data_IF_709955944133
#
_entry.id   IF_709955944133
#
_cell.length_a   1.000
_cell.length_b   1.000
_cell.length_c   1.000
_cell.angle_alpha   90.00
_cell.angle_beta   90.00
_cell.angle_gamma   90.00
#
_symmetry.space_group_name_H-M   'P 1'
#
loop_
_entity.id
_entity.type
_entity.pdbx_description
1 polymer ?
#
# COMPACT_ATOMS: atom_id res chain seq x y z
N UNK A 1 -2.13 -17.17 6.32
CA UNK A 1 -1.91 -15.78 6.36
C UNK A 1 -2.84 -15.69 5.54
N UNK A 2 -3.37 -13.98 6.59
CA UNK A 2 -4.26 -12.80 5.80
C UNK A 2 -3.59 -11.66 4.69
N UNK A 3 -3.92 -11.65 3.84
CA UNK A 3 -3.46 -10.23 2.67
C UNK A 3 -5.07 -8.98 2.67
N UNK A 4 -4.91 -8.12 2.41
CA UNK A 4 -5.45 -6.88 2.87
C UNK A 4 -4.91 -6.47 1.52
N UNK A 5 -6.69 -6.12 0.32
CA UNK A 5 -5.92 -5.45 -1.04
C UNK A 5 -6.43 -4.85 -0.97
N UNK A 6 -5.77 -3.25 -1.90
CA UNK A 6 -6.88 -1.94 -2.17
C UNK A 6 -7.08 -1.98 -3.81
N UNK A 7 -8.60 -2.06 -4.01
CA UNK A 7 -8.57 -2.07 -5.62
C UNK A 7 -7.97 -0.69 -6.56
N UNK A 8 -7.97 -1.07 -7.81
CA UNK A 8 -7.83 -0.06 -8.77
C UNK A 8 -9.22 1.07 -9.08
N UNK A 9 -8.44 1.62 -10.01
CA UNK A 9 -9.91 2.61 -11.01
C UNK A 9 -10.89 1.54 -11.93
N UNK A 10 -11.87 1.88 -11.41
CA UNK A 10 -13.49 0.91 -11.79
C UNK A 10 -14.29 -0.06 -11.31
N UNK A 11 -13.49 -0.09 -9.54
CA UNK A 11 -14.34 -0.01 -8.97
C UNK A 11 -15.86 -0.01 -8.26
N UNK A 12 -15.34 1.52 -8.33
CA UNK A 12 -16.34 2.98 -7.60
C UNK A 12 -17.64 2.67 -8.40
N UNK A 13 -18.91 2.85 -7.96
CA UNK A 13 -19.98 3.21 -8.22
C UNK A 13 -20.77 4.23 -7.63
N UNK A 14 -21.97 4.75 -7.96
CA UNK A 14 -22.73 5.75 -7.81
C UNK A 14 -22.88 5.32 -6.08
N UNK A 15 -22.71 5.89 -5.21
CA UNK A 15 -22.77 5.85 -4.05
C UNK A 15 -22.83 4.68 -3.19
N UNK A 16 -21.19 4.62 -3.10
CA UNK A 16 -20.71 3.77 -2.66
C UNK A 16 -20.55 3.97 -0.96
N UNK A 17 -20.48 5.01 -0.73
CA UNK A 17 -19.87 5.41 0.57
C UNK A 17 -21.45 5.65 1.40
N UNK A 18 -22.77 5.90 1.10
CA UNK A 18 -24.08 6.09 1.47
C UNK A 18 -24.12 5.67 2.63
N UNK A 19 -23.68 4.26 2.72
CA UNK A 19 -23.97 3.34 4.17
C UNK A 19 -22.75 3.89 5.27
N UNK A 20 -21.71 4.25 4.14
CA UNK A 20 -20.56 4.20 5.39
C UNK A 20 -20.58 6.17 5.94
N UNK A 21 -21.21 6.87 5.28
CA UNK A 21 -21.15 8.21 5.86
C UNK A 21 -22.82 8.43 6.89
N UNK A 22 -23.04 7.28 7.27
CA UNK A 22 -24.00 7.30 8.54
C UNK A 22 -22.87 6.79 9.97
N UNK A 23 -22.07 6.91 10.06
CA UNK A 23 -21.36 6.57 10.91
C UNK A 23 -20.52 8.15 10.97
N UNK A 24 -20.46 9.14 12.22
CA UNK A 24 -19.80 10.20 12.06
C UNK A 24 -18.43 10.00 12.18
N UNK A 25 -17.88 9.29 12.63
CA UNK A 25 -16.39 9.26 12.67
C UNK A 25 -15.38 9.10 11.13
N UNK A 26 -16.58 8.15 10.51
CA UNK A 26 -15.61 7.71 9.10
C UNK A 26 -16.42 9.12 8.23
N UNK A 27 -17.71 9.87 8.64
CA UNK A 27 -17.86 11.24 7.60
C UNK A 27 -16.56 12.43 8.08
N UNK A 28 -16.48 12.29 9.10
CA UNK A 28 -15.14 13.27 9.67
C UNK A 28 -13.73 13.13 9.40
N UNK A 29 -13.22 12.09 9.27
CA UNK A 29 -12.62 11.64 8.87
C UNK A 29 -12.26 11.26 7.27
N UNK A 30 -13.28 11.19 6.29
CA UNK A 30 -13.22 11.40 5.32
C UNK A 30 -13.60 13.23 4.92
N UNK A 31 -14.17 13.76 5.28
CA UNK A 31 -13.91 15.86 5.53
C UNK A 31 -12.19 16.27 5.73
N UNK A 32 -11.58 15.14 6.66
CA UNK A 32 -10.27 15.61 6.67
C UNK A 32 -9.61 15.52 5.16
N UNK A 33 -10.18 13.81 4.94
CA UNK A 33 -9.04 13.28 3.73
C UNK A 33 -9.79 14.35 2.41
N UNK A 34 -11.22 14.84 2.35
CA UNK A 34 -11.35 15.89 1.37
C UNK A 34 -10.58 17.07 0.88
N UNK A 35 -10.24 17.90 2.20
CA UNK A 35 -9.72 18.59 2.72
C UNK A 35 -8.39 18.65 1.92
N UNK A 36 -7.39 17.75 2.54
CA UNK A 36 -5.94 17.32 1.68
C UNK A 36 -6.35 17.48 0.53
N UNK A 37 -7.24 16.23 -0.03
CA UNK A 37 -7.47 16.35 -1.27
C UNK A 37 -8.04 17.29 -1.93
N UNK A 38 -8.48 18.13 -1.64
CA UNK A 38 -8.81 19.65 -2.25
C UNK A 38 -10.13 18.93 -3.31
N UNK A 39 -10.54 18.06 -2.53
CA UNK A 39 -11.85 16.99 -3.53
C UNK A 39 -13.12 16.77 -2.55
N UNK A 40 -14.56 16.98 -2.67
CA UNK A 40 -15.10 16.47 -1.98
C UNK A 40 -15.30 14.88 -1.89
N UNK A 41 -14.47 14.23 -1.25
CA UNK A 41 -15.05 12.79 -1.39
C UNK A 41 -16.27 12.24 -0.78
N UNK A 42 -16.96 12.98 -0.07
CA UNK A 42 -18.43 13.02 0.40
C UNK A 42 -19.20 12.93 -1.02
N UNK A 43 -19.50 14.20 -1.54
CA UNK A 43 -20.66 14.41 -2.68
C UNK A 43 -19.94 13.38 -3.24
N UNK A 44 -18.87 13.01 -3.53
CA UNK A 44 -18.44 12.13 -4.62
C UNK A 44 -19.01 10.73 -4.54
N UNK A 45 -18.45 10.69 -3.16
CA UNK A 45 -19.09 8.88 -2.76
C UNK A 45 -20.45 8.29 -2.67
N UNK A 46 -21.09 9.49 -2.64
CA UNK A 46 -22.68 9.71 -2.15
C UNK A 46 -23.75 9.79 -3.37
N UNK A 47 -23.16 11.24 -3.76
CA UNK A 47 -24.86 11.99 -5.32
C UNK A 47 -23.86 11.08 -6.07
N UNK A 48 -22.77 11.91 -6.72
CA UNK A 48 -21.94 12.17 -8.21
C UNK A 48 -22.74 10.77 -8.71
N UNK A 49 -22.81 11.22 -10.11
CA UNK A 49 -23.71 10.22 -11.10
C UNK A 49 -22.31 8.87 -11.64
N UNK A 50 -22.31 7.84 -11.98
CA UNK A 50 -21.02 7.02 -12.93
C UNK A 50 -20.30 7.94 -13.83
N UNK A 51 -20.81 8.95 -14.45
CA UNK A 51 -19.78 9.35 -15.60
C UNK A 51 -18.86 10.53 -14.82
N UNK A 52 -19.44 11.13 -13.72
CA UNK A 52 -18.13 12.11 -12.72
C UNK A 52 -17.55 11.34 -12.53
N UNK A 53 -17.88 10.46 -11.59
CA UNK A 53 -16.92 9.64 -10.59
C UNK A 53 -16.07 8.42 -11.45
N UNK A 54 -15.88 8.56 -12.91
CA UNK A 54 -15.15 8.01 -14.08
C UNK A 54 -14.13 8.80 -14.34
N UNK A 55 -14.16 10.35 -13.95
CA UNK A 55 -13.21 11.29 -14.18
C UNK A 55 -12.23 10.79 -13.18
N UNK A 56 -10.81 10.66 -13.83
CA UNK A 56 -9.61 10.10 -13.25
C UNK A 56 -9.22 10.71 -12.26
N UNK A 57 -9.20 12.37 -12.32
CA UNK A 57 -9.02 13.56 -10.87
C UNK A 57 -9.70 13.09 -10.03
N UNK A 58 -11.36 12.11 -9.97
CA UNK A 58 -12.12 12.31 -9.27
C UNK A 58 -12.12 10.38 -8.63
N UNK A 59 -11.62 9.42 -9.36
CA UNK A 59 -11.72 8.42 -9.37
C UNK A 59 -10.67 8.09 -8.35
N UNK A 60 -9.80 8.27 -8.53
CA UNK A 60 -8.31 7.82 -7.75
C UNK A 60 -8.42 8.17 -6.57
N UNK A 61 -8.66 9.89 -5.98
CA UNK A 61 -8.48 9.87 -4.64
C UNK A 61 -9.68 9.88 -3.40
N UNK A 62 -10.53 9.10 -4.72
CA UNK A 62 -12.08 8.61 -3.46
C UNK A 62 -11.65 7.19 -3.49
N UNK A 63 -11.11 6.40 -4.34
CA UNK A 63 -11.11 5.09 -4.07
C UNK A 63 -10.23 5.35 -3.00
N UNK A 64 -8.76 5.81 -2.92
CA UNK A 64 -7.43 5.71 -1.99
C UNK A 64 -8.50 6.07 -0.66
N UNK A 65 -9.06 7.61 -0.59
CA UNK A 65 -9.98 8.14 0.87
C UNK A 65 -10.60 6.87 1.39
N UNK A 66 -11.51 6.12 0.26
CA UNK A 66 -12.08 5.15 0.82
C UNK A 66 -12.21 4.13 1.63
N UNK A 67 -10.74 3.43 0.69
CA UNK A 67 -10.02 2.16 1.23
C UNK A 67 -9.00 2.91 2.80
N UNK A 68 -8.74 4.54 2.90
CA UNK A 68 -7.81 4.52 3.96
C UNK A 68 -9.01 5.08 5.65
N UNK A 69 -9.61 5.26 5.08
CA UNK A 69 -11.04 5.46 6.54
C UNK A 69 -11.41 4.19 6.53
N UNK A 70 -12.04 3.46 5.79
CA UNK A 70 -12.54 1.99 6.07
C UNK A 70 -11.47 1.09 6.57
N UNK A 71 -9.87 1.37 6.62
CA UNK A 71 -9.37 0.21 7.31
C UNK A 71 -9.38 0.66 8.76
N UNK A 72 -9.71 1.98 9.22
CA UNK A 72 -9.74 2.78 10.58
C UNK A 72 -11.24 1.98 11.26
N UNK A 73 -12.36 1.88 10.49
CA UNK A 73 -13.27 1.24 10.60
C UNK A 73 -13.18 -0.66 11.14
N UNK A 74 -12.49 -0.68 10.40
CA UNK A 74 -11.90 -2.69 10.57
C UNK A 74 -11.16 -2.79 11.46
N UNK A 75 -9.87 -1.51 12.02
CA UNK A 75 -9.34 -1.42 12.45
C UNK A 75 -9.03 -0.37 14.14
N UNK A 76 -9.96 -0.52 14.92
CA UNK A 76 -10.59 0.42 15.77
C UNK A 76 -9.37 0.75 16.60
N UNK A 77 -8.07 0.13 16.71
CA UNK A 77 -6.80 0.59 17.55
C UNK A 77 -5.72 0.33 16.13
N UNK A 78 -5.33 1.30 15.08
CA UNK A 78 -4.60 0.53 13.53
C UNK A 78 -3.38 0.46 14.17
N UNK A 79 -2.88 -0.07 15.44
CA UNK A 79 -1.43 -1.11 15.93
C UNK A 79 -2.02 -2.27 15.64
N UNK A 80 -3.19 -2.93 16.53
CA UNK A 80 -3.61 -4.32 15.90
C UNK A 80 -3.60 -4.74 14.36
N UNK A 81 -3.70 -4.07 13.65
CA UNK A 81 -3.61 -4.75 11.79
C UNK A 81 -2.45 -4.83 11.81
N UNK A 82 -1.09 -4.40 12.40
CA UNK A 82 0.50 -5.23 11.79
C UNK A 82 0.51 -6.22 12.69
N UNK A 83 0.34 -6.67 14.03
CA UNK A 83 -0.20 -8.62 14.48
C UNK A 83 -0.70 -9.00 13.52
N UNK A 84 -1.72 -8.81 12.48
CA UNK A 84 -2.84 -9.79 11.79
C UNK A 84 -2.57 -9.88 10.51
N UNK A 85 -2.33 -8.69 9.85
CA UNK A 85 -1.46 -9.13 8.42
C UNK A 85 -0.53 -9.30 7.77
N UNK A 86 -0.41 -10.20 7.19
CA UNK A 86 0.80 -11.29 6.63
C UNK A 86 0.96 -9.64 5.37
N UNK A 87 0.40 -9.52 4.64
CA UNK A 87 1.15 -8.83 3.85
C UNK A 87 0.01 -7.78 3.18
N UNK A 88 -0.16 -6.65 2.67
CA UNK A 88 -0.88 -5.64 1.67
C UNK A 88 -0.32 -5.96 0.19
N UNK A 89 -1.55 -5.18 -0.36
CA UNK A 89 -0.77 -5.30 -1.71
C UNK A 89 -2.22 -3.91 -2.65
N UNK A 90 -1.88 -3.30 -3.59
CA UNK A 90 -2.86 -2.84 -4.07
C UNK A 90 -2.66 -2.93 -5.47
N UNK A 91 -3.70 -2.65 -6.39
CA UNK A 91 -4.24 -2.44 -7.70
C UNK A 91 -3.84 -1.08 -8.25
N UNK A 92 -2.93 -0.99 -9.30
CA UNK A 92 -2.59 0.53 -9.72
C UNK A 92 -2.59 1.50 -8.56
N UNK A 93 -3.75 2.47 -8.80
CA UNK A 93 -3.94 3.17 -7.31
C UNK A 93 -3.97 2.63 -6.09
N UNK A 94 -4.52 1.86 -6.06
CA UNK A 94 -4.16 0.68 -4.37
C UNK A 94 -3.36 0.74 -3.79
N UNK A 95 -2.36 0.68 -4.57
CA UNK A 95 -1.08 0.74 -4.05
C UNK A 95 -0.82 1.91 -2.95
N UNK A 96 -0.94 2.77 -3.30
CA UNK A 96 -1.69 4.61 -1.96
C UNK A 96 -2.48 3.90 -1.59
N UNK A 97 -3.03 3.31 -0.93
CA UNK A 97 -3.81 2.69 -0.26
C UNK A 97 -2.96 1.76 0.78
N UNK A 98 -2.28 0.59 -0.23
CA UNK A 98 -1.09 -0.33 0.66
C UNK A 98 -0.20 0.20 1.08
N UNK A 99 0.61 0.98 0.77
CA UNK A 99 1.71 1.85 1.01
C UNK A 99 1.71 2.71 2.70
N UNK A 100 0.12 3.34 2.26
CA UNK A 100 -0.10 4.11 3.68
C UNK A 100 -0.85 3.28 4.94
N UNK A 101 -1.70 2.27 4.64
CA UNK A 101 -2.04 0.87 5.34
C UNK A 101 -0.78 0.01 5.92
N UNK A 102 0.46 0.15 5.26
CA UNK A 102 1.53 -0.16 5.64
C UNK A 102 2.46 0.25 6.26
N UNK A 103 2.29 1.56 6.48
CA UNK A 103 3.02 2.48 7.18
C UNK A 103 4.09 3.12 6.86
N UNK A 104 4.17 2.71 5.25
CA UNK A 104 5.58 3.22 4.23
C UNK A 104 5.33 4.84 3.80
N UNK A 105 3.96 5.31 3.92
CA UNK A 105 3.42 7.17 4.19
C UNK A 105 2.62 7.44 4.86
N UNK A 106 2.29 8.31 4.99
CA UNK A 106 0.66 8.69 5.96
C UNK A 106 0.03 8.76 5.13
N UNK A 107 -1.36 8.70 5.66
CA UNK A 107 -2.90 8.62 4.70
C UNK A 107 -2.77 10.40 3.68
N UNK A 108 -2.21 11.34 4.86
CA UNK A 108 -2.13 12.60 3.79
C UNK A 108 -1.20 12.57 3.19
N UNK A 109 -0.44 12.40 2.85
CA UNK A 109 0.64 11.84 1.92
C UNK A 109 0.22 11.24 0.77
N UNK A 110 -0.86 10.30 1.30
CA UNK A 110 -1.37 9.14 0.09
C UNK A 110 -1.95 9.79 -0.67
N UNK A 111 -3.17 10.76 0.12
CA UNK A 111 -3.95 11.62 -0.33
C UNK A 111 -3.38 13.00 -1.34
N UNK A 112 -2.38 13.77 -0.94
CA UNK A 112 -1.45 14.39 -2.24
C UNK A 112 -1.12 13.84 -3.10
N UNK A 113 -0.05 12.45 -2.94
CA UNK A 113 0.33 11.64 -4.11
C UNK A 113 -1.18 11.36 -4.92
N UNK A 114 -2.14 10.84 -4.78
CA UNK A 114 -3.22 10.32 -5.51
C UNK A 114 -3.64 11.42 -6.00
N UNK A 115 -3.95 12.78 -5.39
CA UNK A 115 -4.96 14.06 -6.34
C UNK A 115 -3.64 14.34 -7.56
N UNK A 116 -2.59 14.43 -7.29
CA UNK A 116 -1.75 15.03 -8.34
C UNK A 116 -1.13 13.77 -9.06
N UNK A 117 -1.29 12.29 -9.05
CA UNK A 117 -1.39 11.23 -10.00
C UNK A 117 -2.48 11.16 -10.79
N UNK A 118 -3.46 11.30 -10.08
CA UNK A 118 -5.38 11.74 -11.08
C UNK A 118 -4.82 12.72 -11.97
N UNK A 119 -4.68 13.70 -11.56
CA UNK A 119 -4.89 15.29 -12.28
C UNK A 119 -3.81 14.85 -13.56
N UNK A 120 -2.62 14.38 -13.01
CA UNK A 120 -1.46 14.37 -13.79
C UNK A 120 -2.13 12.91 -14.94
N UNK A 121 -2.67 12.57 -14.66
CA UNK A 121 -2.79 11.23 -15.54
C UNK A 121 -3.86 11.78 -16.70
N UNK A 122 -4.85 12.89 -16.00
CA UNK A 122 -5.82 13.01 -17.21
C UNK A 122 -5.46 13.76 -17.74
N UNK A 123 -4.27 14.67 -17.27
CA UNK A 123 -4.20 15.76 -18.13
C UNK A 123 -2.62 15.29 -19.48
N UNK A 124 -2.41 13.87 -18.70
CA UNK A 124 -1.94 13.30 -20.24
C UNK A 124 -2.40 12.45 -20.94
N UNK A 125 -3.83 11.83 -20.53
CA UNK A 125 -4.76 11.53 -21.20
C UNK A 125 -5.18 12.28 -22.18
N UNK A 126 -5.26 13.18 -22.39
CA UNK A 126 -5.85 14.68 -23.06
C UNK A 126 -4.98 15.14 -24.05
N UNK A 127 -3.42 14.71 -24.55
CA UNK A 127 -2.79 14.99 -25.08
C UNK A 127 -3.00 14.18 -26.27
N UNK A 128 -3.29 12.67 -26.05
CA UNK A 128 -3.55 11.97 -27.46
C UNK A 128 -4.85 11.04 -27.26
N UNK A 129 -5.55 11.17 -28.16
CA UNK A 129 -6.43 9.82 -28.10
C UNK A 129 -6.13 8.37 -28.00
N UNK A 130 -6.43 7.79 -26.87
CA UNK A 130 -5.82 6.64 -26.36
C UNK A 130 -6.71 6.25 -25.00
N UNK A 131 -6.25 4.72 -25.40
CA UNK A 131 -7.55 3.81 -24.65
C UNK A 131 -7.02 2.47 -24.37
N UNK A 132 -8.30 1.64 -23.07
CA UNK A 132 -7.78 0.61 -22.85
C UNK A 132 -9.07 -0.74 -23.77
N UNK A 133 -8.46 -1.54 -23.18
CA UNK A 133 -9.60 -2.81 -23.79
C UNK A 133 -9.36 -3.97 -23.03
N UNK A 134 -9.94 -4.80 -22.75
CA UNK A 134 -9.90 -5.82 -21.58
C UNK A 134 -9.81 -6.98 -22.68
N UNK A 135 -9.10 -8.24 -22.55
CA UNK A 135 -8.80 -9.06 -23.16
C UNK A 135 -8.84 -10.27 -22.37
N UNK A 136 -10.39 -11.29 -22.45
CA UNK A 136 -10.70 -11.76 -21.61
C UNK A 136 -10.41 -13.41 -22.53
N UNK A 137 -10.28 -14.67 -22.07
CA UNK A 137 -9.68 -15.57 -22.58
C UNK A 137 -8.40 -15.36 -23.60
N UNK A 138 -8.37 -16.48 -23.95
CA UNK A 138 -7.13 -16.44 -25.30
C UNK A 138 -6.17 -17.39 -24.88
N UNK A 139 -5.14 -18.01 -25.77
CA UNK A 139 -3.95 -18.24 -25.36
C UNK A 139 -3.49 -16.97 -25.08
N UNK A 140 -2.53 -17.22 -24.43
CA UNK A 140 -1.69 -16.06 -23.48
C UNK A 140 -0.39 -15.37 -24.57
N UNK A 141 0.31 -16.65 -24.88
CA UNK A 141 1.06 -16.29 -26.10
C UNK A 141 0.86 -15.64 -27.34
N UNK A 142 -0.38 -15.96 -27.13
CA UNK A 142 -0.92 -15.41 -28.42
C UNK A 142 -1.50 -14.27 -29.01
N UNK A 143 -2.04 -13.61 -27.63
CA UNK A 143 -2.49 -12.37 -26.94
C UNK A 143 -1.52 -11.59 -27.27
N UNK A 144 -0.40 -11.96 -26.31
CA UNK A 144 1.61 -10.97 -26.49
C UNK A 144 1.60 -10.89 -27.58
N UNK A 145 1.49 -12.19 -28.60
CA UNK A 145 1.95 -11.72 -30.14
C UNK A 145 1.28 -10.89 -30.59
N UNK A 146 -0.24 -10.85 -30.67
CA UNK A 146 -0.89 -9.65 -31.31
C UNK A 146 -0.85 -8.52 -30.93
N UNK A 147 -0.51 -8.36 -29.41
CA UNK A 147 -0.74 -7.29 -28.65
C UNK A 147 0.79 -6.50 -29.72
N UNK A 148 1.93 -7.51 -29.54
CA UNK A 148 3.35 -6.70 -29.60
C UNK A 148 2.80 -6.12 -31.59
N UNK A 149 2.38 -6.76 -32.35
CA UNK A 149 2.25 -6.86 -33.65
C UNK A 149 1.55 -5.92 -33.82
N UNK A 150 0.23 -5.27 -32.83
CA UNK A 150 -0.81 -3.90 -33.35
C UNK A 150 0.17 -2.74 -32.70
N UNK A 151 1.27 -3.03 -31.68
CA UNK A 151 1.82 -1.99 -31.04
C UNK A 151 1.21 -1.79 -29.57
N UNK A 152 0.67 -2.13 -29.19
CA UNK A 152 -0.34 -2.28 -27.93
C UNK A 152 0.87 -3.06 -26.42
N UNK A 153 0.36 -2.24 -25.69
CA UNK A 153 1.15 -2.30 -24.23
C UNK A 153 -0.48 -3.46 -23.46
N UNK A 154 0.28 -4.67 -23.00
CA UNK A 154 -0.46 -4.98 -21.66
C UNK A 154 -0.21 -4.26 -20.78
N UNK A 155 -1.33 -3.51 -20.40
CA UNK A 155 -1.17 -2.78 -19.49
C UNK A 155 -1.26 -3.15 -17.76
N UNK A 156 -2.42 -3.76 -18.12
CA UNK A 156 -2.38 -4.87 -16.88
C UNK A 156 -2.50 -6.51 -16.92
N UNK A 157 -1.61 -7.18 -16.19
CA UNK A 157 -1.59 -8.77 -16.32
C UNK A 157 -2.33 -8.65 -15.35
N UNK A 158 -3.66 -9.25 -15.49
CA UNK A 158 -4.26 -9.16 -14.05
C UNK A 158 -4.39 -10.92 -13.09
N UNK A 159 -4.80 -11.66 -14.31
CA UNK A 159 -4.64 -13.14 -13.90
C UNK A 159 -4.51 -13.79 -15.37
N UNK A 160 -4.12 -15.28 -15.31
CA UNK A 160 -4.66 -16.02 -16.18
C UNK A 160 -5.77 -16.21 -17.27
N UNK A 161 -5.65 -15.20 -18.40
CA UNK A 161 -6.58 -15.39 -19.69
C UNK A 161 -7.13 -13.74 -18.79
N UNK A 162 -6.60 -13.16 -18.65
CA UNK A 162 -7.24 -11.83 -17.64
C UNK A 162 -6.07 -10.39 -18.51
N UNK A 163 -5.78 -9.91 -19.47
CA UNK A 163 -5.15 -9.13 -19.80
C UNK A 163 -5.88 -7.87 -20.28
N UNK A 164 -5.16 -6.73 -20.07
CA UNK A 164 -5.51 -5.08 -20.36
C UNK A 164 -4.89 -4.77 -21.62
N UNK A 165 -5.28 -4.35 -23.09
CA UNK A 165 -4.50 -4.12 -24.25
C UNK A 165 -4.42 -2.73 -23.84
N UNK A 166 -3.35 -1.60 -24.18
CA UNK A 166 -3.28 -0.36 -23.98
C UNK A 166 -2.86 0.39 -24.82
N UNK A 167 -3.05 1.43 -25.66
CA UNK A 167 -2.61 2.03 -26.83
C UNK A 167 -3.56 3.11 -27.43
N UNK A 168 -3.19 3.55 -28.69
CA UNK A 168 -4.03 4.67 -29.09
C UNK A 168 -5.27 3.75 -30.00
N UNK A 169 -6.51 4.57 -29.73
CA UNK A 169 -7.84 3.95 -30.11
C UNK A 169 -7.16 3.53 -31.74
N UNK A 170 -6.38 4.25 -32.79
CA UNK A 170 -5.97 3.30 -34.46
C UNK A 170 -5.63 2.17 -33.70
N UNK A 171 -4.74 1.75 -32.78
CA UNK A 171 -3.91 0.52 -32.55
C UNK A 171 -5.33 -0.41 -31.94
N UNK A 172 -6.13 -0.30 -30.74
CA UNK A 172 -7.05 -0.67 -30.37
C UNK A 172 -7.94 -0.96 -31.73
N UNK A 173 -8.36 -0.42 -32.37
CA UNK A 173 -9.03 -0.42 -33.68
C UNK A 173 -8.81 -1.20 -34.60
N UNK A 174 -7.55 -1.90 -34.89
CA UNK A 174 -6.89 -2.82 -35.63
C UNK A 174 -6.92 -4.34 -35.24
N UNK A 175 -6.36 -4.25 -33.69
CA UNK A 175 -6.18 -5.10 -32.72
C UNK A 175 -7.99 -5.98 -32.81
N UNK A 176 -8.94 -4.95 -32.48
CA UNK A 176 -10.30 -5.50 -32.41
C UNK A 176 -10.68 -6.18 -33.83
N UNK A 177 -10.23 -5.77 -34.83
CA UNK A 177 -10.07 -6.14 -36.02
C UNK A 177 -10.03 -7.69 -36.71
N UNK A 178 -8.86 -8.41 -35.69
CA UNK A 178 -8.39 -9.27 -35.75
C UNK A 178 -8.08 -10.01 -34.73
N UNK A 179 -9.01 -10.20 -33.28
CA UNK A 179 -8.69 -11.21 -32.39
C UNK A 179 -8.41 -12.18 -31.87
N UNK A 180 -7.31 -12.58 -31.28
CA UNK A 180 -6.79 -13.69 -30.54
C UNK A 180 -7.86 -14.84 -30.18
N UNK A 181 -7.66 -15.73 -30.71
CA UNK A 181 -8.50 -16.80 -30.72
C UNK A 181 -9.03 -17.39 -29.46
N UNK A 182 -10.75 -17.21 -29.32
CA UNK A 182 -10.98 -17.47 -27.95
C UNK A 182 -10.55 -16.11 -27.14
N UNK A 183 -10.00 -15.41 -27.39
CA UNK A 183 -10.75 -13.94 -26.41
C UNK A 183 -11.80 -13.18 -26.53
N UNK A 184 -12.46 -12.78 -26.16
CA UNK A 184 -13.33 -11.86 -25.89
C UNK A 184 -12.82 -10.26 -25.48
N UNK A 185 -12.86 -9.48 -26.33
CA UNK A 185 -12.65 -7.68 -26.05
C UNK A 185 -13.89 -7.54 -25.22
N UNK A 186 -13.25 -6.24 -24.74
CA UNK A 186 -13.70 -5.28 -24.26
C UNK A 186 -13.22 -4.26 -23.52
N UNK A 187 -13.73 -3.06 -24.06
CA UNK A 187 -13.13 -1.48 -23.44
C UNK A 187 -13.46 -0.99 -22.59
N UNK A 188 -12.53 -0.58 -22.05
CA UNK A 188 -12.98 -0.44 -21.15
C UNK A 188 -13.11 1.42 -20.96
N UNK A 189 -13.83 1.64 -19.93
CA UNK A 189 -14.16 3.24 -19.43
C UNK A 189 -13.32 3.96 -19.14
N UNK A 190 -12.07 4.07 -19.56
CA UNK A 190 -11.20 5.23 -18.78
C UNK A 190 -10.67 6.26 -19.83
N UNK A 191 -10.41 7.31 -19.13
CA UNK A 191 -9.69 8.41 -19.81
C UNK A 191 -8.64 8.04 -21.11
N UNK A 192 -7.50 7.26 -21.31
CA UNK A 192 -6.83 6.88 -21.92
C UNK A 192 -5.48 5.51 -21.71
N UNK A 193 -4.67 5.37 -22.01
CA UNK A 193 -3.44 4.26 -22.21
C UNK A 193 -3.18 4.54 -20.80
N UNK A 194 -3.50 4.23 -19.32
CA UNK A 194 -3.10 4.02 -18.75
C UNK A 194 -2.21 2.78 -18.40
N UNK A 195 -0.68 3.02 -17.64
CA UNK A 195 0.13 2.17 -17.20
C UNK A 195 1.26 1.78 -19.39
N UNK A 196 1.13 2.93 -19.93
CA UNK A 196 1.75 2.93 -20.83
C UNK A 196 2.73 4.02 -21.16
N UNK A 197 3.42 4.52 -22.10
CA UNK A 197 4.31 5.09 -22.66
C UNK A 197 3.90 6.68 -22.34
N UNK A 198 2.39 7.01 -22.83
CA UNK A 198 1.69 7.41 -22.87
C UNK A 198 1.34 8.50 -21.54
N UNK A 199 1.70 7.82 -20.44
CA UNK A 199 1.80 8.53 -19.02
C UNK A 199 3.20 9.07 -18.85
N UNK A 200 3.91 8.90 -19.77
CA UNK A 200 5.54 9.64 -18.94
C UNK A 200 5.08 10.76 -18.52
N UNK A 201 4.91 11.80 -19.07
CA UNK A 201 4.12 13.39 -18.80
C UNK A 201 4.03 13.00 -17.43
N UNK A 202 3.12 12.05 -16.82
CA UNK A 202 2.90 12.06 -15.43
C UNK A 202 3.68 11.64 -14.36
N UNK A 203 4.11 10.94 -15.05
CA UNK A 203 5.81 10.06 -14.28
C UNK A 203 6.57 11.10 -13.89
N UNK A 204 6.92 11.98 -14.97
CA UNK A 204 7.70 13.82 -14.29
C UNK A 204 6.96 14.24 -13.37
N UNK A 205 6.11 14.69 -12.84
CA UNK A 205 5.65 15.26 -12.24
C UNK A 205 5.20 14.72 -10.77
N UNK A 206 4.75 13.12 -11.05
CA UNK A 206 5.01 12.28 -9.43
C UNK A 206 6.08 12.26 -9.05
N UNK A 207 7.39 12.00 -9.74
CA UNK A 207 8.56 12.19 -9.69
C UNK A 207 9.29 13.29 -9.02
N UNK A 208 8.85 14.24 -9.01
CA UNK A 208 9.40 15.34 -8.41
C UNK A 208 8.37 15.69 -6.96
N UNK A 209 7.42 14.98 -7.11
CA UNK A 209 6.57 15.44 -5.58
C UNK A 209 7.35 14.30 -4.89
N UNK A 210 7.58 13.35 -5.03
CA UNK A 210 7.94 11.93 -4.04
C UNK A 210 9.17 12.50 -3.52
N UNK A 211 9.75 13.21 -4.07
CA UNK A 211 11.23 14.08 -4.00
C UNK A 211 10.85 14.71 -2.01
N UNK A 212 9.43 14.89 -2.00
CA UNK A 212 9.09 15.82 -0.87
C UNK A 212 8.41 14.45 0.51
N UNK A 213 8.24 13.60 -0.17
CA UNK A 213 7.72 12.31 0.66
C UNK A 213 8.61 11.96 1.86
N UNK A 214 8.08 12.16 2.68
CA UNK A 214 8.69 11.69 4.11
C UNK A 214 8.42 10.06 3.83
N UNK A 215 9.53 8.89 4.17
CA UNK A 215 8.66 7.53 4.31
C UNK A 215 9.68 7.30 5.17
N UNK A 216 9.16 5.73 5.41
CA UNK A 216 9.33 4.84 6.64
C UNK A 216 9.84 3.22 6.05
N UNK A 217 10.32 2.34 6.10
CA UNK A 217 10.21 1.18 6.20
C UNK A 217 8.92 1.01 6.11
N UNK A 218 8.18 -0.67 5.57
CA UNK A 218 6.87 -0.56 5.67
C UNK A 218 6.89 -1.92 7.03
N UNK A 219 5.97 -1.32 7.71
CA UNK A 219 5.71 -2.55 9.07
C UNK A 219 4.79 -3.51 8.69
N UNK A 220 4.59 -4.18 7.50
CA UNK A 220 3.78 -5.29 6.62
C UNK A 220 4.18 -5.21 5.01
N UNK A 221 4.90 -6.45 4.83
CA UNK A 221 5.48 -6.57 3.61
C UNK A 221 4.19 -5.94 2.64
N UNK A 222 4.53 -4.96 1.56
CA UNK A 222 3.72 -4.41 0.66
C UNK A 222 4.32 -4.85 -0.41
N UNK A 223 3.55 -6.13 -1.20
CA UNK A 223 3.59 -6.20 -2.74
C UNK A 223 3.17 -5.56 -3.77
N UNK A 224 4.71 -5.28 -4.79
CA UNK A 224 4.57 -4.65 -5.66
C UNK A 224 4.35 -4.88 -7.05
N UNK A 225 3.23 -3.85 -7.70
CA UNK A 225 2.78 -3.96 -8.94
C UNK A 225 3.77 -4.27 -10.48
N UNK A 226 4.81 -3.94 -9.41
CA UNK A 226 6.37 -3.90 -10.44
C UNK A 226 6.81 -4.99 -11.36
N UNK A 227 6.67 -5.52 -10.19
CA UNK A 227 7.04 -7.17 -10.81
C UNK A 227 6.65 -7.98 -9.53
N UNK A 228 5.45 -8.09 -8.75
CA UNK A 228 5.13 -8.77 -7.66
C UNK A 228 5.76 -9.19 -6.63
N UNK A 229 7.17 -8.07 -6.18
CA UNK A 229 8.33 -8.60 -5.18
C UNK A 229 7.52 -8.15 -4.00
N UNK A 230 7.85 -8.30 -2.53
CA UNK A 230 7.89 -7.83 -1.85
C UNK A 230 8.47 -6.67 -1.33
N UNK A 231 8.62 -5.35 -1.12
CA UNK A 231 9.56 -4.25 -1.15
C UNK A 231 9.75 -3.88 0.61
N UNK A 232 10.52 -3.93 1.22
CA UNK A 232 10.89 -3.72 2.59
C UNK A 232 11.86 -2.22 2.58
N UNK A 233 11.69 -1.40 1.40
CA UNK A 233 12.19 0.01 1.99
C UNK A 233 11.15 0.67 1.17
N UNK A 234 10.50 1.99 2.61
CA UNK A 234 9.67 3.11 2.08
C UNK A 234 10.05 4.00 0.88
N UNK A 235 11.02 3.99 0.41
CA UNK A 235 11.50 5.05 -0.19
C UNK A 235 11.38 4.18 -2.08
N UNK A 236 11.49 2.92 -1.80
CA UNK A 236 11.73 2.19 -3.21
C UNK A 236 10.06 1.75 -3.59
N UNK A 237 9.10 1.64 -2.17
CA UNK A 237 7.61 1.19 -2.61
C UNK A 237 7.02 3.00 -3.25
N UNK A 238 7.61 3.74 -2.48
CA UNK A 238 7.11 5.45 -3.28
C UNK A 238 7.77 5.47 -4.87
N UNK A 239 9.02 5.09 -4.99
CA UNK A 239 9.56 4.57 -6.30
C UNK A 239 8.64 4.33 -7.42
N UNK A 240 8.51 2.75 -6.86
CA UNK A 240 7.92 2.21 -7.57
C UNK A 240 6.28 2.02 -7.99
N UNK A 241 5.78 2.48 -7.29
CA UNK A 241 4.09 3.23 -7.37
C UNK A 241 4.52 4.81 -8.37
N UNK A 242 5.44 5.97 -8.29
CA UNK A 242 6.05 6.52 -9.45
C UNK A 242 6.06 5.92 -10.95
N UNK A 243 6.99 5.34 -11.11
CA UNK A 243 7.12 4.38 -12.37
C UNK A 243 5.90 3.27 -12.55
N UNK A 244 5.50 3.45 -11.86
CA UNK A 244 3.58 2.09 -12.54
C UNK A 244 3.01 3.17 -12.94
N UNK A 245 3.18 4.50 -13.12
CA UNK A 245 1.64 5.49 -13.74
C UNK A 245 2.19 4.80 -15.11
N UNK A 246 3.54 4.60 -15.79
CA UNK A 246 3.94 4.26 -16.91
C UNK A 246 4.38 3.34 -17.27
N UNK A 247 4.01 2.29 -16.27
CA UNK A 247 4.75 1.00 -16.23
C UNK A 247 3.14 -0.18 -16.30
N UNK A 248 3.09 -1.49 -16.93
CA UNK A 248 2.42 -2.46 -16.38
C UNK A 248 2.24 -2.84 -15.44
N UNK A 249 0.43 -3.31 -14.41
CA UNK A 249 0.53 -3.70 -13.42
C UNK A 249 0.69 -4.90 -13.50
N UNK A 250 1.70 -5.83 -12.64
CA UNK A 250 1.96 -7.09 -13.05
C UNK A 250 1.18 -7.63 -11.50
N UNK A 251 -0.45 -7.76 -11.61
CA UNK A 251 -0.97 -8.55 -11.03
C UNK A 251 -1.18 -9.82 -10.86
N UNK A 252 -0.69 -10.14 -11.63
CA UNK A 252 -0.33 -12.01 -11.73
C UNK A 252 0.76 -12.11 -11.21
N UNK A 253 2.03 -11.48 -11.05
CA UNK A 253 3.03 -11.81 -10.39
C UNK A 253 2.62 -11.58 -8.98
N UNK A 254 1.52 -10.76 -8.11
CA UNK A 254 1.13 -10.13 -7.16
C UNK A 254 0.39 -11.60 -6.79
N UNK A 255 -0.40 -12.30 -7.42
CA UNK A 255 -1.02 -13.48 -6.85
C UNK A 255 -0.18 -14.46 -6.81
N UNK A 256 0.82 -14.69 -7.66
CA UNK A 256 2.18 -15.69 -7.42
C UNK A 256 2.67 -15.17 -6.33
N UNK A 257 3.16 -14.66 -5.16
CA UNK A 257 3.26 -13.88 -4.49
C UNK A 257 3.01 -14.49 -3.37
N UNK A 258 1.28 -13.71 -3.59
CA UNK A 258 0.49 -14.43 -2.67
C UNK A 258 0.47 -15.60 -2.38
N UNK A 259 0.30 -16.46 -2.93
CA UNK A 259 0.27 -18.12 -2.91
C UNK A 259 1.69 -18.29 -2.43
N UNK A 260 2.65 -17.81 -2.68
CA UNK A 260 4.22 -18.23 -2.31
C UNK A 260 4.25 -17.87 -0.62
N UNK A 261 3.77 -16.88 -0.23
CA UNK A 261 3.51 -16.58 0.65
C UNK A 261 2.49 -17.59 2.18
N UNK A 262 1.91 -18.18 0.58
CA UNK A 262 0.71 -19.41 2.06
C UNK A 262 -0.36 -18.56 2.71
N UNK A 263 -0.75 -17.56 1.56
CA UNK A 263 -2.42 -16.73 1.59
C UNK A 263 -3.34 -18.01 1.43
N UNK A 264 -4.14 -17.81 2.94
CA UNK A 264 -5.41 -17.86 3.62
C UNK A 264 -6.42 -17.99 3.39
N UNK A 265 -5.94 -16.12 3.07
CA UNK A 265 -7.09 -15.13 3.43
C UNK A 265 -7.04 -14.19 2.67
N UNK A 266 -7.88 -13.43 1.79
CA UNK A 266 -7.87 -12.08 1.12
C UNK A 266 -9.16 -11.07 1.13
N UNK A 267 -8.65 -9.93 2.14
CA UNK A 267 -9.65 -9.16 2.11
C UNK A 267 -9.74 -8.04 1.25
N UNK A 268 -10.82 -7.66 0.50
CA UNK A 268 -10.62 -6.27 -0.31
C UNK A 268 -11.26 -5.26 0.64
N UNK A 269 -10.52 -3.57 0.21
CA UNK A 269 -10.59 -3.13 0.80
C UNK A 269 -12.00 -2.57 -0.26
N UNK A 270 -13.50 -1.63 0.75
CA UNK A 270 -14.01 -1.13 -0.44
C UNK A 270 -13.56 0.14 -1.21
N UNK A 271 -13.67 0.21 -2.34
CA UNK A 271 -14.94 -0.08 -2.92
C UNK A 271 -14.73 -1.50 -3.71
N UNK A 272 -14.80 -2.95 -2.71
CA UNK A 272 -14.62 -3.97 -2.77
C UNK A 272 -15.50 -4.66 -4.13
N UNK A 273 -14.76 -5.68 -4.59
CA UNK A 273 -15.31 -6.82 -5.56
C UNK A 273 -14.24 -7.52 -6.37
N UNK A 274 -13.46 -6.41 -7.35
CA UNK A 274 -12.79 -6.80 -8.39
C UNK A 274 -11.83 -7.62 -8.14
N UNK A 275 -10.86 -7.16 -7.09
CA UNK A 275 -10.29 -8.44 -6.76
C UNK A 275 -10.43 -9.37 -6.06
N UNK A 276 -11.46 -9.81 -5.59
CA UNK A 276 -11.70 -10.61 -4.77
C UNK A 276 -12.16 -11.93 -6.26
N UNK A 277 -13.05 -11.05 -7.20
CA UNK A 277 -13.21 -12.12 -8.00
C UNK A 277 -12.26 -12.59 -8.83
N UNK A 278 -11.20 -11.76 -8.90
CA UNK A 278 -9.94 -12.32 -9.94
C UNK A 278 -9.03 -13.26 -8.89
N UNK A 279 -9.14 -13.02 -7.69
CA UNK A 279 -8.64 -14.21 -6.29
C UNK A 279 -9.43 -15.37 -6.86
N UNK A 280 -10.77 -15.53 -6.36
CA UNK A 280 -11.61 -16.77 -6.16
C UNK A 280 -10.86 -17.89 -7.48
N UNK A 281 -10.78 -16.84 -8.61
CA UNK A 281 -10.31 -17.44 -9.86
C UNK A 281 -8.54 -18.45 -9.96
N UNK A 282 -8.29 -17.31 -9.22
CA UNK A 282 -6.34 -17.55 -9.44
C UNK A 282 -6.17 -18.21 -8.57
N UNK A 283 -6.02 -18.33 -6.95
CA UNK A 283 -6.21 -18.89 -6.19
C UNK A 283 -6.88 -19.73 -5.22
N UNK A 284 -7.35 -20.77 -6.22
CA UNK A 284 -8.33 -22.06 -5.67
C UNK A 284 -8.18 -22.41 -4.52
N UNK A 285 -9.21 -22.51 -3.37
CA UNK A 285 -9.03 -22.93 -2.05
C UNK A 285 -8.50 -21.91 -0.69
N UNK A 286 -8.16 -20.68 -1.51
CA UNK A 286 -8.08 -19.02 -0.48
C UNK A 286 -9.52 -18.51 -0.49
N UNK A 287 -9.74 -18.32 1.01
CA UNK A 287 -11.17 -17.79 1.05
C UNK A 287 -11.09 -16.60 0.74
N UNK A 288 -11.85 -15.88 0.39
CA UNK A 288 -11.77 -14.38 -0.06
C UNK A 288 -12.96 -13.41 0.66
N UNK A 289 -13.15 -12.00 1.13
CA UNK A 289 -13.82 -11.05 1.89
C UNK A 289 -13.81 -9.78 1.18
N UNK A 290 -15.03 -9.41 0.71
CA UNK A 290 -15.02 -7.80 0.18
C UNK A 290 -15.95 -7.20 0.70
N UNK A 291 -15.53 -6.24 1.48
CA UNK A 291 -15.35 -5.22 2.54
C UNK A 291 -16.23 -4.31 1.85
N UNK A 292 -17.61 -4.05 1.56
CA UNK A 292 -18.49 -3.41 0.81
C UNK A 292 -19.20 -2.73 1.57
N UNK A 293 -19.40 -2.80 2.56
CA UNK A 293 -20.43 -1.49 3.36
C UNK A 293 -20.20 -1.70 5.15
N UNK A 294 -20.40 -0.82 5.93
CA UNK A 294 -19.88 -0.77 7.40
C UNK A 294 -20.98 -2.25 8.49
N UNK A 295 -21.74 -2.41 7.96
CA UNK A 295 -22.52 -3.81 8.38
C UNK A 295 -21.81 -4.90 8.25
N UNK A 296 -21.14 -5.10 7.46
CA UNK A 296 -20.07 -6.39 7.08
C UNK A 296 -18.92 -6.27 7.99
N UNK A 297 -18.85 -5.38 8.65
CA UNK A 297 -17.56 -5.14 9.85
C UNK A 297 -16.84 -6.10 10.51
N UNK A 298 -18.62 -7.04 11.40
CA UNK A 298 -17.96 -7.60 12.43
C UNK A 298 -17.86 -8.88 11.94
N UNK A 299 -18.38 -9.27 10.05
CA UNK A 299 -17.73 -10.67 9.73
C UNK A 299 -16.82 -10.28 9.04
N UNK A 300 -16.33 -9.34 8.34
CA UNK A 300 -15.10 -8.32 8.13
C UNK A 300 -14.08 -8.77 9.65
N UNK A 301 -14.21 -8.61 10.58
CA UNK A 301 -12.99 -8.94 12.15
C UNK A 301 -13.17 -10.50 11.82
N UNK A 302 -14.30 -10.83 12.39
CA UNK A 302 -14.36 -12.47 11.68
C UNK A 302 -13.04 -12.84 11.10
N UNK A 303 -13.18 -12.68 9.86
CA UNK A 303 -12.61 -13.30 8.72
C UNK A 303 -11.39 -12.68 8.91
N UNK A 304 -10.76 -11.80 9.57
CA UNK A 304 -9.31 -11.19 9.80
C UNK A 304 -8.33 -12.56 11.05
N UNK A 305 -9.89 -12.70 12.27
CA UNK A 305 -9.38 -13.72 13.29
C UNK A 305 -8.76 -14.49 12.97
N UNK A 306 -10.18 -14.98 11.72
CA UNK A 306 -9.70 -16.67 11.28
C UNK A 306 -8.42 -16.87 10.33
N UNK A 307 -7.92 -15.95 9.71
CA UNK A 307 -6.73 -15.61 8.72
C UNK A 307 -5.45 -14.70 9.30
N UNK A 308 -5.91 -13.91 10.35
CA UNK A 308 -4.75 -13.60 10.34
C UNK A 308 -3.26 -14.08 11.17
N UNK A 309 -2.33 -13.26 11.03
CA UNK A 309 -1.39 -14.18 11.14
C UNK A 309 -0.03 -12.57 11.07
N UNK A 310 0.76 -12.15 12.12
CA UNK A 310 1.91 -11.56 11.79
C UNK A 310 2.36 -11.42 10.66
N UNK A 311 2.87 -10.38 9.86
CA UNK A 311 3.78 -9.91 8.81
C UNK A 311 5.06 -10.88 8.96
N UNK A 312 5.63 -11.81 7.91
CA UNK A 312 6.58 -12.61 8.03
C UNK A 312 7.73 -11.49 7.69
N UNK A 313 7.63 -10.38 7.46
CA UNK A 313 8.63 -9.29 7.68
C UNK A 313 9.33 -9.34 9.42
N UNK A 314 10.47 -9.75 9.22
CA UNK A 314 11.46 -9.32 10.21
C UNK A 314 11.54 -8.09 10.93
N UNK A 315 10.27 -8.27 11.67
CA UNK A 315 10.33 -6.52 12.11
C UNK A 315 11.56 -6.50 13.42
N UNK A 316 12.16 -7.16 13.79
CA UNK A 316 13.36 -6.97 14.25
C UNK A 316 13.96 -5.82 13.43
N UNK A 317 14.28 -4.45 14.17
CA UNK A 317 15.29 -3.69 13.65
C UNK A 317 16.36 -3.82 13.70
N UNK A 318 17.02 -3.71 12.78
CA UNK A 318 18.88 -4.25 12.35
C UNK A 318 19.38 -3.52 13.23
N UNK A 319 18.69 -2.39 14.43
CA UNK A 319 19.49 -2.23 15.73
C UNK A 319 18.27 -0.92 16.43
N UNK A 320 18.75 -0.75 17.68
CA UNK A 320 17.69 0.20 18.56
C UNK A 320 18.92 0.55 19.14
N UNK A 321 18.64 1.78 19.53
CA UNK A 321 18.86 2.87 20.05
C UNK A 321 18.64 3.03 21.16
N UNK A 322 19.01 3.59 22.54
CA UNK A 322 18.75 3.65 24.00
C UNK A 322 19.16 5.18 24.24
N UNK A 323 18.45 6.17 24.69
CA UNK A 323 18.40 7.63 24.91
C UNK A 323 18.48 8.00 25.91
N UNK A 324 18.83 8.88 26.47
CA UNK A 324 19.26 9.54 27.63
C UNK A 324 17.32 10.27 27.87
N UNK A 325 16.91 9.75 29.19
CA UNK A 325 15.54 10.02 29.39
C UNK A 325 15.64 11.79 30.18
N UNK A 326 16.65 11.92 30.39
CA UNK A 326 16.88 13.39 31.05
C UNK A 326 17.96 13.96 31.22
N UNK A 327 18.56 14.82 31.84
CA UNK A 327 19.33 16.13 31.76
C UNK A 327 20.68 15.29 32.65
N UNK A 328 21.83 14.31 33.27
CA UNK A 328 22.35 14.68 33.70
C UNK A 328 24.02 13.96 33.11
N UNK A 329 24.61 13.45 34.55
CA UNK A 329 25.67 12.45 34.28
C UNK A 329 25.46 11.01 33.83
N UNK A 330 25.78 10.72 32.81
CA UNK A 330 25.73 9.27 32.65
C UNK A 330 26.28 8.18 33.22
N UNK A 331 25.87 6.97 34.33
CA UNK A 331 26.65 6.31 34.78
C UNK A 331 26.74 5.08 34.19
N UNK A 332 27.62 4.20 33.86
CA UNK A 332 27.44 2.95 32.54
C UNK A 332 27.46 1.98 33.82
N UNK A 333 26.37 1.07 33.63
CA UNK A 333 25.96 -0.64 34.44
C UNK A 333 26.20 -1.34 33.78
N UNK A 334 25.92 -1.54 32.23
CA UNK A 334 26.07 -2.93 31.27
C UNK A 334 27.16 -2.64 31.19
N UNK A 335 27.72 -4.26 30.60
CA UNK A 335 28.67 -4.90 30.02
C UNK A 335 29.34 -3.77 28.63
N UNK A 336 29.93 -4.18 28.02
CA UNK A 336 31.26 -3.81 26.99
C UNK A 336 30.38 -4.19 25.33
N UNK A 337 30.59 -3.74 24.22
CA UNK A 337 30.52 -4.34 23.30
C UNK A 337 30.50 -5.60 22.95
N UNK A 338 29.24 -5.93 22.44
CA UNK A 338 29.49 -7.61 21.96
C UNK A 338 28.37 -7.92 22.95
N UNK A 339 28.57 -8.00 24.61
CA UNK A 339 27.77 -8.49 25.64
C UNK A 339 26.18 -8.44 25.47
N UNK A 340 25.47 -9.66 25.28
CA UNK A 340 24.03 -9.47 25.37
C UNK A 340 23.42 -9.22 26.89
N UNK A 341 22.12 -8.23 26.60
CA UNK A 341 20.95 -7.69 27.67
C UNK A 341 19.99 -8.39 27.74
N UNK A 342 19.19 -8.65 28.39
CA UNK A 342 18.33 -8.83 29.14
C UNK A 342 17.06 -7.85 28.98
N UNK A 343 15.72 -8.30 28.55
CA UNK A 343 14.45 -7.14 28.29
C UNK A 343 14.56 -7.34 29.95
N UNK A 344 14.26 -5.38 29.77
CA UNK A 344 14.22 -4.82 31.32
C UNK A 344 15.26 -4.67 32.03
N UNK A 345 16.51 -5.19 31.74
CA UNK A 345 17.59 -4.62 32.31
C UNK A 345 18.17 -3.33 32.24
N UNK A 346 18.47 -2.93 33.09
CA UNK A 346 19.07 -1.96 33.57
C UNK A 346 20.66 -1.34 33.11
N UNK A 347 20.82 -0.34 31.81
CA UNK A 347 22.37 -0.18 31.16
C UNK A 347 22.92 1.02 31.88
N UNK A 348 22.35 1.18 33.02
CA UNK A 348 23.13 2.59 33.72
C UNK A 348 21.84 3.54 34.26
N UNK A 349 22.45 4.90 34.84
CA UNK A 349 21.52 5.46 35.11
C UNK A 349 22.39 6.93 34.85
N UNK A 350 20.73 7.96 34.98
CA UNK A 350 21.32 9.58 34.48
C UNK A 350 21.24 9.92 35.90
N UNK A 351 22.63 10.49 36.54
CA UNK A 351 21.85 11.08 37.64
C UNK A 351 22.15 13.16 37.49
N UNK A 352 20.63 13.73 38.35
CA UNK A 352 20.77 14.49 38.04
C UNK A 352 21.59 15.19 39.31
N UNK A 353 21.67 17.06 40.03
CA UNK A 353 21.93 17.21 41.35
C UNK A 353 20.98 16.36 42.35
N UNK A 354 19.84 16.25 41.56
CA UNK A 354 18.31 15.75 42.70
C UNK A 354 17.92 14.58 42.61
N UNK A 355 17.65 13.78 41.36
CA UNK A 355 17.50 12.80 41.20
C UNK A 355 18.19 11.83 39.82
N UNK A 356 17.99 10.27 40.45
CA UNK A 356 18.65 9.25 39.55
C UNK A 356 17.80 8.52 38.54
N UNK A 357 18.08 8.49 37.04
CA UNK A 357 16.63 8.00 36.59
C UNK A 357 17.45 6.95 35.81
N UNK A 358 16.83 5.46 36.21
CA UNK A 358 17.56 4.37 35.49
C UNK A 358 17.07 4.15 34.01
N UNK A 359 18.05 3.78 32.89
CA UNK A 359 17.98 4.02 31.73
C UNK A 359 18.04 2.30 31.20
N UNK A 360 16.44 1.91 31.30
CA UNK A 360 16.16 0.26 30.59
C UNK A 360 16.58 0.12 29.19
N UNK A 361 17.06 -1.12 28.67
CA UNK A 361 16.69 -1.57 27.83
C UNK A 361 15.45 -2.56 27.63
N UNK A 362 14.21 -1.53 26.97
CA UNK A 362 13.27 -2.48 27.55
C UNK A 362 12.86 -3.64 26.46
N UNK A 363 13.44 -4.07 25.37
CA UNK A 363 13.26 -5.32 24.83
C UNK A 363 14.64 -6.25 24.90
N UNK A 364 16.04 -5.97 25.61
CA UNK A 364 17.13 -6.21 25.18
C UNK A 364 18.27 -6.31 23.82
N UNK A 365 18.95 -7.18 23.54
CA UNK A 365 19.87 -6.93 22.74
C UNK A 365 21.04 -7.15 22.84
N UNK A 366 22.09 -7.38 21.89
CA UNK A 366 23.49 -7.26 21.83
C UNK A 366 23.91 -6.02 21.84
N UNK A 367 25.02 -5.57 22.27
CA UNK A 367 25.50 -4.42 22.95
C UNK A 367 26.33 -4.25 21.25
N UNK A 368 26.42 -3.02 20.38
CA UNK A 368 26.79 -2.46 19.19
C UNK A 368 28.08 -1.78 19.58
N UNK A 369 27.82 -0.64 19.84
CA UNK A 369 27.99 0.40 20.22
C UNK A 369 27.75 0.86 21.22
N UNK A 370 28.86 1.39 21.93
CA UNK A 370 28.66 3.04 23.00
C UNK A 370 28.65 4.12 22.44
N UNK A 371 27.66 5.03 22.44
CA UNK A 371 27.81 6.27 21.91
C UNK A 371 28.08 7.54 22.68
N UNK A 372 28.51 7.11 24.35
CA UNK A 372 28.59 8.23 25.33
C UNK A 372 29.90 6.92 26.28
N UNK A 373 30.73 7.90 27.29
CA UNK A 373 31.81 6.91 28.15
C UNK A 373 30.70 7.60 29.48
N UNK A 374 31.60 6.37 30.30
CA UNK A 374 30.98 6.38 31.83
C UNK A 374 31.44 7.50 32.33
N UNK A 375 30.53 8.52 33.05
CA UNK A 375 30.71 9.97 33.56
C UNK A 375 30.36 11.18 32.58
N UNK A 376 30.31 10.82 31.36
CA UNK A 376 29.78 11.94 30.22
C UNK A 376 28.68 12.95 30.48
N UNK A 377 28.46 13.80 30.50
CA UNK A 377 27.23 14.61 30.28
C UNK A 377 26.37 14.50 29.43
N UNK A 378 25.43 14.26 29.72
CA UNK A 378 23.60 14.03 28.43
C UNK A 378 22.68 14.95 28.57
N UNK A 379 22.27 14.82 27.51
CA UNK A 379 20.83 15.53 27.65
C UNK A 379 19.85 14.84 27.26
N UNK A 380 18.30 14.94 27.37
CA UNK A 380 16.99 14.56 26.67
C UNK A 380 17.27 13.96 25.52
N UNK A 381 16.80 13.10 25.32
CA UNK A 381 17.15 12.35 23.44
C UNK A 381 18.37 12.24 23.34
N UNK A 382 19.29 12.21 23.80
CA UNK A 382 20.64 11.87 23.45
C UNK A 382 21.12 10.46 23.32
N UNK A 383 21.70 10.31 22.03
CA UNK A 383 22.30 8.49 21.98
C UNK A 383 23.17 8.28 23.26
N UNK A 384 22.71 7.17 23.46
CA UNK A 384 23.86 6.70 24.55
C UNK A 384 24.37 5.31 24.24
N UNK A 385 23.38 4.43 23.48
CA UNK A 385 23.74 3.34 23.13
C UNK A 385 22.97 2.11 21.77
N UNK A 386 23.81 2.06 21.11
CA UNK A 386 23.26 0.91 19.93
C UNK A 386 23.14 -0.83 20.33
N UNK A 387 22.24 -1.22 20.33
CA UNK A 387 21.64 -2.50 20.51
C UNK A 387 21.06 -3.15 19.30
N UNK A 388 22.09 -4.21 18.57
CA UNK A 388 21.07 -5.27 17.88
C UNK A 388 20.37 -5.88 18.35
N UNK A 389 19.04 -6.10 18.27
CA UNK A 389 18.41 -6.94 18.51
C UNK A 389 18.40 -8.43 18.19
N UNK A 390 18.51 -9.62 19.55
CA UNK A 390 18.26 -10.78 19.41
C UNK A 390 17.32 -11.26 18.80
N UNK A 391 16.63 -12.06 18.09
CA UNK A 391 15.69 -12.07 17.43
C UNK A 391 14.76 -13.45 18.57
N UNK A 392 13.53 -13.42 19.04
CA UNK A 392 13.14 -14.43 19.81
C UNK A 392 13.03 -15.26 19.22
N UNK A 393 14.03 -16.21 19.05
CA UNK A 393 13.24 -17.42 18.41
C UNK A 393 12.03 -18.04 18.97
N UNK A 394 10.49 -18.10 18.32
CA UNK A 394 9.68 -18.50 18.59
C UNK A 394 9.11 -19.58 17.70
#
# INVERSE_FOLDING_TARGET
MLIIVAPGQGSQTPGFLLPWMEDPQFAERLHWLSAVAGLDLGHYGTEADADTIRDTAIAQPLIVGSGLVAALSLFPHPSDAFGRIGAVAGHSVGELTAAAGARAISAEQAMVLVRERGNAMARAAAVTPTGMTAVLGGDEAEVMAALTQHGLTAANVNAEGQIVAAGTMEQLAAFAAAPPAKARLMPLSVAGAFHTEHMAPAVGVMGKLALAVSTHDPRTAVISNYDGQVVHDGRDVVRRIVKQVARPVRWDLCLATMRDLGVTGILEMPPAGTLTNIAKRALPGVETFALKTPDQLDDARAFVNKHGDPSPMDIHPTWRMLVSPSKGTFVKTAGDEGDSLLAASSIGSVRSTRDETAVLAPYGGTIVEWLVEDGDLVSPGQPLVRLHPEGVAV
#
